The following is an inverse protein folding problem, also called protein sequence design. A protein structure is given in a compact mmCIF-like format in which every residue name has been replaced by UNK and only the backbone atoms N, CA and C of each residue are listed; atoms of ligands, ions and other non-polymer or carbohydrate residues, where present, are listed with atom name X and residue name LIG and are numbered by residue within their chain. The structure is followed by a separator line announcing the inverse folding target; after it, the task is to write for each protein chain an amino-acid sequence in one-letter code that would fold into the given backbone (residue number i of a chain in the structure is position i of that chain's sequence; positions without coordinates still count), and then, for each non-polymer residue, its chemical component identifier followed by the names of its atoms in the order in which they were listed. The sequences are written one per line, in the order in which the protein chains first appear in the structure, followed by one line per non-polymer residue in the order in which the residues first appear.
data_IF_822599033049
#
_entry.id   IF_822599033049
#
_cell.length_a   1.000
_cell.length_b   1.000
_cell.length_c   1.000
_cell.angle_alpha   90.00
_cell.angle_beta   90.00
_cell.angle_gamma   90.00
#
_symmetry.space_group_name_H-M   'P 1'
#
loop_
_entity.id
_entity.type
_entity.pdbx_description
1 polymer ?
#
# COMPACT_ATOMS: atom_id res chain seq x y z
N UNK A 1 3.98 2.70 18.29
CA UNK A 1 2.74 2.88 17.11
C UNK A 1 3.99 2.37 16.19
N UNK A 2 3.03 1.68 14.98
CA UNK A 2 4.14 1.41 13.97
C UNK A 2 4.19 2.24 12.89
N UNK A 3 4.58 2.33 12.22
CA UNK A 3 4.86 3.56 10.77
C UNK A 3 4.66 3.32 9.97
N UNK A 4 3.83 4.11 9.26
CA UNK A 4 3.20 3.03 7.91
C UNK A 4 4.39 3.39 7.00
N UNK A 5 3.83 2.65 5.86
CA UNK A 5 5.32 1.61 4.84
C UNK A 5 4.51 0.97 3.89
N UNK A 6 5.81 0.86 2.86
CA UNK A 6 5.42 0.05 2.05
C UNK A 6 6.07 -1.41 2.37
N UNK A 7 5.33 -2.53 2.02
CA UNK A 7 6.09 -3.66 1.92
C UNK A 7 5.85 -4.06 0.28
N UNK A 8 6.91 -4.49 -0.12
CA UNK A 8 7.86 -4.60 -1.24
C UNK A 8 7.56 -6.33 -1.36
N UNK A 9 7.04 -6.56 -2.41
CA UNK A 9 6.97 -7.92 -2.86
C UNK A 9 7.41 -7.78 -4.24
N UNK A 10 7.89 -7.08 -4.70
CA UNK A 10 9.00 -7.26 -5.85
C UNK A 10 9.47 -5.84 -5.94
N UNK A 11 10.82 -6.03 -6.52
CA UNK A 11 12.09 -4.58 -6.51
C UNK A 11 12.63 -5.19 -7.32
N UNK A 12 12.39 -4.78 -8.47
CA UNK A 12 13.35 -4.87 -10.01
C UNK A 12 14.77 -4.18 -9.33
N UNK A 13 16.16 -4.66 -9.62
CA UNK A 13 16.71 -3.22 -9.67
C UNK A 13 16.62 -2.74 -10.61
N UNK A 14 17.03 -1.01 -10.72
CA UNK A 14 16.89 0.07 -10.95
C UNK A 14 14.92 0.46 -11.33
N UNK A 15 14.54 0.13 -10.83
CA UNK A 15 12.84 0.32 -10.75
C UNK A 15 12.51 2.16 -10.46
N UNK A 16 12.12 2.82 -11.29
CA UNK A 16 11.85 4.01 -11.23
C UNK A 16 10.29 4.14 -11.31
N UNK A 17 9.52 3.11 -11.36
CA UNK A 17 8.01 3.03 -11.26
C UNK A 17 7.98 1.69 -10.03
N UNK A 18 6.56 2.48 -9.21
CA UNK A 18 6.43 2.38 -8.22
C UNK A 18 4.64 1.61 -8.52
N UNK A 19 4.19 0.33 -8.01
CA UNK A 19 2.99 0.27 -8.04
C UNK A 19 2.36 -0.23 -6.78
N UNK A 20 1.54 0.62 -5.96
CA UNK A 20 1.29 0.37 -4.49
C UNK A 20 -0.11 0.01 -4.05
N UNK A 21 -0.77 -0.76 -3.87
CA UNK A 21 -1.13 -1.78 -3.91
C UNK A 21 -2.26 -0.90 -2.08
N UNK A 22 -3.75 -0.83 -2.17
CA UNK A 22 -3.69 -0.18 -0.88
C UNK A 22 -4.94 -0.92 -0.58
N UNK A 23 -4.70 -1.92 0.16
CA UNK A 23 -6.00 -2.99 0.92
C UNK A 23 -7.12 -2.39 1.96
N UNK A 24 -8.13 -2.84 1.82
CA UNK A 24 -9.38 -2.42 2.19
C UNK A 24 -9.53 -2.29 4.30
N UNK A 25 -10.37 -1.97 4.53
CA UNK A 25 -9.95 -1.91 5.75
C UNK A 25 -11.56 -1.35 6.95
N UNK A 26 -11.52 -1.13 7.65
CA UNK A 26 -12.93 -0.96 8.43
C UNK A 26 -13.19 0.39 8.56
N UNK A 27 -14.77 0.51 8.72
CA UNK A 27 -14.75 2.07 8.79
C UNK A 27 -13.96 2.85 10.44
N UNK A 28 -14.38 2.26 11.58
CA UNK A 28 -13.36 2.50 12.89
C UNK A 28 -13.04 1.51 13.03
N UNK A 29 -11.58 1.67 13.57
CA UNK A 29 -10.63 1.01 14.43
C UNK A 29 -9.33 1.48 14.23
N UNK A 30 -8.99 1.46 15.80
CA UNK A 30 -7.36 1.82 15.41
C UNK A 30 -6.59 0.49 16.09
N UNK A 31 -7.25 -0.47 15.77
CA UNK A 31 -6.02 -1.81 15.95
C UNK A 31 -5.07 -1.38 14.68
N UNK A 32 -3.83 -1.97 14.76
CA UNK A 32 -3.01 -3.13 13.62
C UNK A 32 -3.36 -3.71 12.66
N UNK A 33 -3.68 -3.30 11.16
CA UNK A 33 -3.62 -4.33 10.52
C UNK A 33 -2.93 -5.51 10.32
N UNK A 34 -3.23 -7.35 10.25
CA UNK A 34 -2.51 -8.11 10.32
C UNK A 34 -2.35 -8.27 9.14
N UNK A 35 -1.03 -9.00 8.80
CA UNK A 35 -0.92 -9.24 7.00
C UNK A 35 -1.77 -10.30 6.91
N UNK A 36 -2.32 -11.26 7.71
CA UNK A 36 -3.12 -12.51 6.90
C UNK A 36 -4.54 -12.07 7.04
N UNK A 37 -4.86 -10.55 7.19
CA UNK A 37 -6.49 -10.91 7.48
C UNK A 37 -7.11 -10.84 5.57
N UNK A 38 -7.96 -11.43 5.61
CA UNK A 38 -8.75 -10.32 4.36
C UNK A 38 -8.70 -9.63 3.64
N UNK A 39 -9.05 -8.66 3.74
CA UNK A 39 -8.60 -7.55 2.72
C UNK A 39 -7.14 -7.28 2.71
N UNK A 40 -5.95 -7.62 3.07
CA UNK A 40 -4.82 -7.90 2.61
C UNK A 40 -4.21 -8.80 1.72
N UNK A 41 -4.95 -9.73 2.40
CA UNK A 41 -5.08 -11.30 0.93
C UNK A 41 -5.86 -11.01 0.04
N UNK A 42 -6.60 -9.93 -0.34
CA UNK A 42 -7.43 -9.78 -1.68
C UNK A 42 -6.47 -9.13 -2.42
N UNK A 43 -5.58 -8.54 -1.98
CA UNK A 43 -4.46 -7.34 -2.95
C UNK A 43 -3.45 -8.70 -3.91
N UNK A 44 -3.22 -9.92 -3.20
CA UNK A 44 -2.59 -10.97 -4.19
C UNK A 44 -2.90 -10.92 -5.05
N UNK A 45 -3.32 -11.10 -5.81
CA UNK A 45 -4.17 -11.64 -6.98
C UNK A 45 -3.58 -10.32 -8.40
N UNK A 46 -3.83 -9.13 -7.60
CA UNK A 46 -3.41 -7.60 -8.18
C UNK A 46 -1.93 -7.76 -8.01
N UNK A 47 -1.14 -8.20 -7.48
CA UNK A 47 0.42 -8.27 -7.14
C UNK A 47 0.58 -9.01 -8.09
N UNK A 48 0.37 -10.23 -8.17
CA UNK A 48 0.75 -11.05 -9.27
C UNK A 48 0.17 -10.17 -10.89
N UNK A 49 -0.80 -9.86 -11.20
CA UNK A 49 -0.79 -9.25 -12.15
C UNK A 49 -0.11 -8.35 -12.66
N UNK A 50 0.08 -6.99 -11.70
CA UNK A 50 0.97 -6.14 -11.61
C UNK A 50 2.36 -6.76 -11.89
N UNK A 51 3.06 -7.60 -11.15
CA UNK A 51 4.32 -7.96 -11.49
C UNK A 51 4.71 -8.89 -12.68
N UNK A 52 3.22 -9.21 -13.07
CA UNK A 52 3.63 -9.98 -14.65
C UNK A 52 3.38 -8.78 -16.01
N UNK A 53 2.83 -7.57 -15.66
CA UNK A 53 2.11 -6.61 -16.60
C UNK A 53 3.03 -5.60 -16.52
N UNK A 54 4.04 -5.11 -15.61
CA UNK A 54 4.94 -4.25 -15.79
C UNK A 54 6.35 -5.21 -14.75
N UNK A 55 6.60 -5.91 -15.62
CA UNK A 55 8.17 -6.31 -15.18
C UNK A 55 9.59 -5.61 -14.37
N UNK A 56 9.53 -4.12 -15.12
CA UNK A 56 10.41 -3.30 -14.58
C UNK A 56 10.16 -2.58 -13.40
N UNK A 57 8.72 -2.46 -13.37
CA UNK A 57 8.15 -1.63 -11.56
C UNK A 57 8.38 -2.34 -10.17
N UNK A 58 8.94 -1.70 -9.31
CA UNK A 58 8.64 -2.17 -8.25
C UNK A 58 7.08 -2.44 -7.38
N UNK A 59 6.95 -3.41 -7.25
CA UNK A 59 5.25 -3.74 -6.61
C UNK A 59 5.35 -3.76 -5.09
N UNK A 60 4.26 -3.40 -4.42
CA UNK A 60 4.52 -3.22 -3.18
C UNK A 60 2.77 -3.15 -2.50
N UNK A 61 2.58 -3.36 -0.83
CA UNK A 61 1.33 -3.68 -0.32
C UNK A 61 1.96 -2.19 0.63
N UNK A 62 0.54 -1.55 0.71
CA UNK A 62 0.37 -0.44 1.72
C UNK A 62 0.16 -0.94 3.02
N UNK A 63 1.13 -0.64 4.03
CA UNK A 63 1.08 -0.86 5.64
C UNK A 63 0.60 0.46 6.13
N UNK A 64 -0.78 0.10 6.67
CA UNK A 64 -0.93 1.38 7.62
C UNK A 64 -0.56 1.01 9.26
N UNK A 65 -0.78 2.24 9.59
CA UNK A 65 -1.16 2.04 11.15
C UNK A 65 -2.08 1.64 11.60
N UNK A 66 -3.00 1.79 11.19
CA UNK A 66 -4.27 1.49 11.91
C UNK A 66 -5.61 0.68 10.72
N UNK A 67 -5.89 -0.16 10.51
CA UNK A 67 -7.11 -0.54 9.93
C UNK A 67 -7.99 0.60 9.64
N UNK A 68 -8.87 1.18 10.52
CA UNK A 68 -9.87 1.78 10.33
C UNK A 68 -9.57 2.99 9.52
N UNK A 69 -10.36 3.92 8.49
CA UNK A 69 -11.06 5.20 8.36
C UNK A 69 -10.89 6.11 9.47
N UNK A 70 -11.11 5.69 10.43
CA UNK A 70 -11.59 6.76 11.56
C UNK A 70 -11.94 8.21 11.82
N UNK A 71 -12.67 7.89 10.26
CA UNK A 71 -13.77 9.82 10.03
C UNK A 71 -13.11 10.81 9.79
N UNK A 72 -12.93 11.51 10.41
CA UNK A 72 -12.32 12.95 10.25
C UNK A 72 -10.73 13.07 10.29
N UNK A 73 -10.33 11.76 10.92
CA UNK A 73 -8.81 11.44 11.21
C UNK A 73 -8.29 11.16 10.11
N UNK A 74 -9.29 10.30 9.05
CA UNK A 74 -8.69 9.75 7.64
C UNK A 74 -7.28 9.27 7.76
N UNK A 75 -7.40 8.24 8.67
CA UNK A 75 -5.73 7.65 9.36
C UNK A 75 -5.01 7.01 8.04
N UNK A 76 -5.53 6.11 7.04
CA UNK A 76 -5.43 5.82 5.58
C UNK A 76 -4.83 6.91 4.90
N UNK A 77 -5.38 7.81 4.85
CA UNK A 77 -5.25 8.96 3.89
C UNK A 77 -3.79 9.69 4.19
N UNK A 78 -3.62 10.10 5.55
CA UNK A 78 -2.78 10.57 6.33
C UNK A 78 -1.52 9.60 6.11
N UNK A 79 -1.62 8.11 6.61
CA UNK A 79 -0.63 7.63 6.23
C UNK A 79 0.25 7.32 4.65
N UNK A 80 -0.76 6.93 3.86
CA UNK A 80 -0.71 7.31 2.25
C UNK A 80 0.05 7.95 2.02
N UNK A 81 -0.11 9.71 2.78
CA UNK A 81 0.79 10.48 2.15
C UNK A 81 1.70 10.55 2.86
N UNK A 82 2.07 10.58 3.93
CA UNK A 82 3.13 10.01 4.81
C UNK A 82 4.12 9.02 4.11
N UNK A 83 3.55 7.97 3.14
CA UNK A 83 4.98 6.82 2.40
C UNK A 83 4.96 7.53 0.81
N UNK A 84 3.94 8.47 0.47
CA UNK A 84 4.56 8.92 -0.80
C UNK A 84 5.52 10.30 -0.70
N UNK A 85 5.55 11.54 0.89
CA UNK A 85 6.08 12.08 1.06
C UNK A 85 7.87 11.13 1.47
N UNK A 86 7.62 10.23 1.59
CA UNK A 86 9.37 9.16 2.02
C UNK A 86 9.42 7.99 0.47
N UNK A 87 8.86 8.75 0.05
CA UNK A 87 9.65 7.74 -1.29
C UNK A 87 11.06 7.81 -1.73
N UNK A 88 11.94 6.99 -1.94
CA UNK A 88 13.41 7.15 -2.85
C UNK A 88 13.07 8.56 -3.89
N UNK A 89 13.83 9.34 -3.94
CA UNK A 89 13.68 10.00 -5.29
C UNK A 89 13.96 9.19 -6.80
N UNK A 90 14.63 8.25 -6.57
CA UNK A 90 14.82 7.53 -7.58
C UNK A 90 13.12 6.97 -8.74
N UNK A 91 12.13 6.43 -7.74
CA UNK A 91 11.07 6.67 -7.81
C UNK A 91 10.15 7.79 -8.34
N UNK A 92 9.48 7.91 -9.79
CA UNK A 92 9.02 9.12 -10.34
C UNK A 92 7.75 8.62 -10.76
N UNK A 93 7.61 7.54 -10.94
CA UNK A 93 5.72 7.43 -11.30
C UNK A 93 5.68 6.27 -9.73
N UNK A 94 4.07 6.63 -9.40
CA UNK A 94 3.12 5.81 -8.89
C UNK A 94 1.74 5.69 -8.98
N UNK A 95 1.82 4.31 -9.29
CA UNK A 95 0.13 3.77 -9.74
C UNK A 95 -0.16 3.38 -8.24
N UNK A 96 -1.48 3.84 -7.55
CA UNK A 96 -2.25 3.36 -6.70
C UNK A 96 -2.95 2.50 -7.08
N UNK A 97 -2.99 1.61 -6.68
CA UNK A 97 -4.30 0.36 -6.96
C UNK A 97 -5.18 0.16 -5.46
N UNK A 98 -6.13 0.84 -5.41
CA UNK A 98 -7.32 1.04 -4.03
C UNK A 98 -8.38 0.01 -4.24
N UNK A 99 -8.62 -0.90 -3.36
CA UNK A 99 -9.95 -1.14 -2.93
C UNK A 99 -10.68 -1.35 -1.71
N UNK A 100 -11.80 -0.88 -2.10
CA UNK A 100 -12.70 -0.57 -1.15
C UNK A 100 -12.24 1.00 0.31
N UNK A 101 -11.97 0.41 0.97
CA UNK A 101 -11.01 1.90 1.71
C UNK A 101 -10.00 2.52 1.42
N UNK A 102 -8.93 1.42 0.46
CA UNK A 102 -7.74 1.89 0.02
C UNK A 102 -7.88 2.26 -1.27
#
# INVERSE_FOLDING_TARGET
MTRPGVDLVRNPAGATDLVLLAHGGTENSQAVPQSWQPPTLRMWPFAWAARRAVPSAAVGLMRYRYRGWNGAAADPAVDLRAVLDHLPSVIRRVVLIGHSMG
#
